data_IF_187765975182
#
_entry.id   IF_187765975182
#
_cell.length_a   1.000
_cell.length_b   1.000
_cell.length_c   1.000
_cell.angle_alpha   90.00
_cell.angle_beta   90.00
_cell.angle_gamma   90.00
#
_symmetry.space_group_name_H-M   'P 1'
#
loop_
_entity.id
_entity.type
_entity.pdbx_description
1 polymer ?
#
# COMPACT_ATOMS: atom_id res chain seq x y z
N UNK A 1 9.81 3.57 21.54
CA UNK A 1 8.39 3.53 22.13
C UNK A 1 7.19 2.93 21.30
N UNK A 2 6.54 2.17 22.85
CA UNK A 2 5.33 1.10 22.55
C UNK A 2 4.05 1.87 22.07
N UNK A 3 3.39 0.95 21.88
CA UNK A 3 1.57 1.33 21.59
C UNK A 3 1.31 2.38 22.68
N UNK A 4 1.01 1.77 23.65
CA UNK A 4 0.77 2.26 24.69
C UNK A 4 1.18 4.11 25.28
N UNK A 5 2.59 3.93 24.98
CA UNK A 5 2.61 4.98 24.82
C UNK A 5 2.52 6.24 23.77
N UNK A 6 2.69 6.01 22.80
CA UNK A 6 2.49 6.06 21.67
C UNK A 6 0.37 6.72 21.54
N UNK A 7 -0.03 5.98 22.26
CA UNK A 7 -1.83 6.19 22.55
C UNK A 7 -2.20 6.86 23.26
N UNK A 8 -1.05 7.49 24.09
CA UNK A 8 -1.15 8.33 25.46
C UNK A 8 -0.66 9.89 24.45
N UNK A 9 -0.39 10.08 23.49
CA UNK A 9 0.22 11.26 22.50
C UNK A 9 -1.26 12.06 22.88
N UNK A 10 -1.28 13.38 22.22
CA UNK A 10 -2.81 13.57 21.24
C UNK A 10 -2.80 13.02 20.07
N UNK A 11 -4.21 13.09 19.83
CA UNK A 11 -4.38 13.14 18.81
C UNK A 11 -3.71 13.23 17.33
N UNK A 12 -3.36 14.15 17.17
CA UNK A 12 -2.79 14.97 16.22
C UNK A 12 -1.75 14.78 16.13
N UNK A 13 -0.79 14.31 17.02
CA UNK A 13 0.54 14.02 17.29
C UNK A 13 1.20 12.22 17.07
N UNK A 14 0.13 11.37 17.86
CA UNK A 14 -0.23 9.74 17.32
C UNK A 14 -0.57 9.93 16.06
N UNK A 15 -1.62 10.56 15.24
CA UNK A 15 -2.09 10.29 13.80
C UNK A 15 -1.02 11.10 13.21
N UNK A 16 0.52 11.32 13.15
CA UNK A 16 1.68 11.76 12.50
C UNK A 16 2.78 10.68 12.49
N UNK A 17 2.77 9.68 13.25
CA UNK A 17 3.81 8.70 13.73
C UNK A 17 3.34 7.19 13.27
N UNK A 18 4.41 6.62 12.59
CA UNK A 18 4.12 5.41 12.07
C UNK A 18 5.81 4.71 13.36
N UNK A 19 5.39 3.64 13.92
CA UNK A 19 6.08 2.62 14.78
C UNK A 19 7.00 1.54 13.66
N UNK A 20 7.96 1.52 13.91
CA UNK A 20 8.85 0.27 13.03
C UNK A 20 9.52 -0.01 13.80
N UNK A 21 9.01 -1.17 14.58
CA UNK A 21 9.89 -1.96 15.85
C UNK A 21 10.05 -1.03 16.90
N UNK A 22 9.03 -0.36 17.46
CA UNK A 22 8.74 0.51 18.13
C UNK A 22 9.78 1.82 18.12
N UNK A 23 10.58 2.03 17.05
CA UNK A 23 11.06 3.25 16.21
C UNK A 23 10.41 4.14 15.64
N UNK A 24 10.09 4.93 16.60
CA UNK A 24 9.42 6.76 15.90
C UNK A 24 9.74 7.85 14.79
N UNK A 25 8.66 7.24 13.48
CA UNK A 25 8.65 7.74 12.38
C UNK A 25 7.64 8.83 12.22
N UNK A 26 8.24 9.93 11.67
CA UNK A 26 7.01 11.04 11.49
C UNK A 26 6.18 10.91 9.95
N UNK A 27 5.23 10.63 10.10
CA UNK A 27 4.65 10.80 8.63
C UNK A 27 4.50 12.26 8.18
N UNK A 28 4.43 12.74 6.87
CA UNK A 28 4.35 14.07 6.74
C UNK A 28 3.28 13.60 5.85
N UNK A 29 1.82 14.45 6.18
CA UNK A 29 1.10 15.05 5.66
C UNK A 29 1.26 15.39 4.19
N UNK A 30 0.55 15.14 3.46
CA UNK A 30 0.58 14.68 1.54
C UNK A 30 0.01 16.26 1.14
N UNK A 31 0.19 17.07 0.19
CA UNK A 31 -0.71 17.84 -0.11
C UNK A 31 -2.04 17.31 -0.39
N UNK A 32 -2.85 18.39 -0.70
CA UNK A 32 -4.08 17.94 -1.14
C UNK A 32 -4.17 16.70 -2.45
N UNK A 33 -3.61 17.22 -3.30
CA UNK A 33 -3.51 16.41 -4.74
C UNK A 33 -3.40 14.96 -3.97
N UNK A 34 -2.58 14.38 -3.01
CA UNK A 34 -1.93 13.23 -2.66
C UNK A 34 -3.61 12.24 -1.86
N UNK A 35 -4.24 13.40 -0.88
CA UNK A 35 -5.37 12.99 -0.51
C UNK A 35 -6.38 12.44 -1.51
N UNK A 36 -6.64 13.39 -2.76
CA UNK A 36 -7.39 13.15 -3.76
C UNK A 36 -7.23 12.03 -4.25
N UNK A 37 -5.59 11.69 -4.68
CA UNK A 37 -5.70 10.56 -5.43
C UNK A 37 -5.96 9.44 -4.75
N UNK A 38 -5.76 9.34 -3.39
CA UNK A 38 -5.78 8.35 -2.65
C UNK A 38 -7.10 8.07 -2.45
N UNK A 39 -8.21 9.09 -2.25
CA UNK A 39 -9.75 8.69 -2.38
C UNK A 39 -10.31 8.35 -3.88
N UNK A 40 -9.37 8.39 -4.69
CA UNK A 40 -9.77 8.14 -6.15
C UNK A 40 -9.51 6.54 -6.17
N UNK A 41 -8.13 6.51 -5.88
CA UNK A 41 -7.91 4.98 -5.51
C UNK A 41 -8.51 4.16 -4.74
N UNK A 42 -9.16 4.68 -3.83
CA UNK A 42 -10.21 3.69 -2.57
C UNK A 42 -11.50 4.10 -3.50
N UNK A 43 -11.88 4.90 -4.06
CA UNK A 43 -13.30 4.62 -4.92
C UNK A 43 -13.25 3.25 -5.97
N UNK A 44 -12.13 3.44 -6.60
CA UNK A 44 -12.20 2.66 -7.75
C UNK A 44 -12.03 1.00 -7.58
N UNK A 45 -11.09 0.95 -6.81
CA UNK A 45 -10.85 -0.42 -6.29
C UNK A 45 -12.00 -0.80 -5.08
N UNK A 46 -12.65 0.28 -4.58
CA UNK A 46 -13.79 -0.59 -3.86
C UNK A 46 -15.48 -1.03 -4.97
N UNK A 47 -15.00 -0.32 -6.25
CA UNK A 47 -15.81 -0.87 -7.55
C UNK A 47 -15.09 -1.84 -7.77
N UNK A 48 -14.11 -2.33 -8.36
CA UNK A 48 -13.05 -3.70 -8.62
C UNK A 48 -13.82 -4.55 -7.51
N UNK A 49 -14.02 -4.76 -6.31
CA UNK A 49 -13.72 -5.21 -4.98
C UNK A 49 -15.25 -5.79 -4.89
N UNK A 50 -16.10 -4.89 -5.55
CA UNK A 50 -17.53 -5.11 -5.46
C UNK A 50 -17.97 -5.72 -6.60
N UNK A 51 -18.02 -5.58 -7.94
CA UNK A 51 -18.27 -6.54 -8.76
C UNK A 51 -16.67 -8.06 -8.57
N UNK A 52 -15.99 -8.36 -8.46
CA UNK A 52 -15.58 -9.36 -8.17
C UNK A 52 -16.50 -10.16 -7.03
N UNK A 53 -16.82 -9.78 -5.74
CA UNK A 53 -17.78 -10.32 -5.21
C UNK A 53 -19.19 -10.69 -5.35
N UNK A 54 -19.32 -9.69 -6.57
CA UNK A 54 -20.39 -10.64 -7.44
C UNK A 54 -20.77 -11.29 -8.37
N UNK A 55 -18.95 -11.68 -8.71
CA UNK A 55 -19.06 -13.31 -9.44
C UNK A 55 -18.61 -14.03 -8.62
N UNK A 56 -17.98 -13.70 -7.29
CA UNK A 56 -17.42 -14.90 -6.29
C UNK A 56 -17.79 -14.39 -4.66
N UNK A 57 -19.00 -14.59 -4.48
CA UNK A 57 -19.52 -14.59 -2.77
C UNK A 57 -18.54 -14.96 -2.09
N UNK A 58 -17.39 -16.26 -2.21
CA UNK A 58 -17.05 -16.72 -1.20
C UNK A 58 -15.92 -15.88 -0.98
N UNK A 59 -15.17 -14.95 -1.94
CA UNK A 59 -14.06 -13.99 -1.28
C UNK A 59 -14.78 -12.60 -1.09
N UNK A 60 -14.39 -12.45 0.28
CA UNK A 60 -15.05 -11.57 1.24
C UNK A 60 -13.88 -10.54 1.34
N UNK A 61 -13.56 -9.35 0.33
CA UNK A 61 -12.36 -8.15 0.65
C UNK A 61 -13.14 -6.57 0.96
N UNK A 62 -12.31 -6.07 1.39
CA UNK A 62 -12.62 -4.99 1.75
C UNK A 62 -11.34 -3.51 1.29
N UNK A 63 -12.17 -2.34 0.93
CA UNK A 63 -11.01 -1.41 0.44
C UNK A 63 -10.87 -0.27 1.78
N UNK A 64 -9.84 -0.04 2.17
CA UNK A 64 -9.60 0.86 3.24
C UNK A 64 -8.70 2.17 2.90
N UNK A 65 -8.41 3.37 3.49
CA UNK A 65 -7.36 4.44 3.25
C UNK A 65 -7.04 4.39 5.03
N UNK A 66 -5.84 5.10 4.65
CA UNK A 66 -4.80 5.73 6.09
C UNK A 66 -5.08 4.31 7.37
N UNK A 67 -5.01 3.63 7.11
CA UNK A 67 -5.68 2.27 8.05
C UNK A 67 -3.94 1.57 8.62
N UNK A 68 -4.08 1.51 9.79
CA UNK A 68 -2.35 1.28 10.02
C UNK A 68 -2.67 -0.82 9.86
N UNK A 69 -1.39 -0.77 8.93
CA UNK A 69 -1.16 -2.75 8.81
C UNK A 69 -0.12 -3.10 10.12
N UNK A 70 -0.46 -3.39 10.70
CA UNK A 70 0.88 -4.24 11.71
C UNK A 70 1.38 -5.35 11.21
N UNK A 71 2.51 -4.89 10.90
CA UNK A 71 3.63 -6.19 10.49
C UNK A 71 3.76 -7.10 11.02
N UNK A 72 4.06 -7.25 12.23
CA UNK A 72 4.18 -8.58 12.96
C UNK A 72 2.75 -9.31 13.33
N UNK A 73 3.00 -10.43 13.90
CA UNK A 73 2.08 -11.62 13.87
C UNK A 73 1.61 -10.88 15.23
N UNK A 74 1.99 -10.41 16.34
CA UNK A 74 1.43 -9.83 17.65
C UNK A 74 2.17 -8.71 17.57
N UNK A 75 1.38 -7.98 18.51
CA UNK A 75 1.53 -6.78 19.33
C UNK A 75 1.20 -5.37 17.90
N UNK A 76 1.54 -4.37 18.63
CA UNK A 76 1.04 -3.39 17.86
C UNK A 76 2.40 -2.04 17.60
N UNK A 77 3.36 -2.27 17.81
CA UNK A 77 4.71 -1.35 18.08
C UNK A 77 5.35 -1.58 16.72
N UNK A 78 4.77 -2.25 15.71
CA UNK A 78 5.55 -2.02 14.06
C UNK A 78 4.22 -2.20 12.94
N UNK A 79 4.05 -0.86 12.72
CA UNK A 79 2.47 -0.83 11.77
C UNK A 79 3.30 -0.09 10.34
N UNK A 80 2.84 -0.01 9.40
CA UNK A 80 2.95 0.94 8.76
C UNK A 80 1.54 1.77 8.38
N UNK A 81 1.70 3.08 7.69
CA UNK A 81 -0.09 3.17 7.32
C UNK A 81 0.05 4.02 5.98
N UNK A 82 -0.24 2.89 5.11
CA UNK A 82 -0.48 3.00 3.36
C UNK A 82 -2.20 3.95 3.15
N UNK A 83 -1.51 4.78 1.65
CA UNK A 83 -2.70 5.55 1.76
C UNK A 83 -3.29 4.96 1.53
N UNK A 84 -3.84 3.47 0.33
CA UNK A 84 -5.07 2.57 0.21
C UNK A 84 -4.69 1.19 0.38
N UNK A 85 -5.50 0.56 0.97
CA UNK A 85 -5.24 -1.18 0.89
C UNK A 85 -6.19 -1.83 0.53
N UNK A 86 -6.12 -2.98 0.12
CA UNK A 86 -7.28 -4.00 -0.31
C UNK A 86 -7.02 -5.40 0.74
N UNK A 87 -7.54 -5.74 1.47
CA UNK A 87 -7.62 -6.41 2.76
C UNK A 87 -8.82 -7.39 2.82
N UNK A 88 -8.37 -8.67 3.55
CA UNK A 88 -9.63 -9.81 3.45
C UNK A 88 -10.27 -9.29 4.78
N UNK A 89 -12.02 -9.85 4.40
CA UNK A 89 -12.82 -9.41 5.33
C UNK A 89 -12.53 -10.43 6.95
N UNK A 90 -12.28 -9.58 8.17
CA UNK A 90 -12.24 -10.11 9.00
C UNK A 90 -13.24 -10.49 9.91
N UNK A 91 -13.00 -11.65 11.10
CA UNK A 91 -14.14 -12.26 11.63
C UNK A 91 -14.99 -11.18 12.82
N UNK A 92 -13.87 -10.96 13.27
CA UNK A 92 -14.42 -9.50 14.63
C UNK A 92 -14.46 -8.32 13.78
N UNK A 93 -15.45 -7.35 14.39
CA UNK A 93 -15.54 -6.30 14.40
C UNK A 93 -14.61 -5.37 15.57
N UNK A 94 -14.01 -4.23 14.39
CA UNK A 94 -12.70 -3.22 15.21
C UNK A 94 -11.55 -3.92 15.19
N UNK A 95 -11.02 -5.56 14.66
CA UNK A 95 -10.16 -6.43 14.55
C UNK A 95 -8.82 -5.75 13.90
N UNK A 96 -7.75 -5.66 14.44
CA UNK A 96 -6.34 -5.04 14.00
C UNK A 96 -6.19 -5.82 12.56
N UNK A 97 -5.68 -4.75 11.39
CA UNK A 97 -5.47 -5.23 10.45
C UNK A 97 -3.95 -5.46 10.35
N UNK A 98 -3.47 -6.93 9.91
CA UNK A 98 -2.34 -7.48 10.18
C UNK A 98 -2.29 -7.73 8.45
N UNK A 99 -0.77 -7.79 8.43
CA UNK A 99 0.05 -8.40 6.77
C UNK A 99 -0.68 -9.44 6.42
N UNK A 100 -0.92 -10.31 7.16
CA UNK A 100 -1.53 -11.79 6.93
C UNK A 100 -2.97 -11.51 6.19
N UNK A 101 -3.46 -10.47 6.34
CA UNK A 101 -5.01 -10.45 5.87
C UNK A 101 -4.88 -9.30 4.67
N UNK A 102 -3.78 -8.87 4.08
CA UNK A 102 -3.64 -7.63 3.42
C UNK A 102 -3.04 -8.28 2.10
N UNK A 103 -3.70 -8.17 1.26
CA UNK A 103 -3.78 -8.29 -0.30
C UNK A 103 -2.68 -7.44 -1.22
N UNK A 104 -3.12 -6.17 -1.16
CA UNK A 104 -2.23 -4.84 -1.57
C UNK A 104 -2.09 -3.80 -0.93
N UNK A 105 -1.42 -3.40 -0.46
CA UNK A 105 -0.88 -1.80 -0.20
C UNK A 105 -0.69 -1.35 -1.23
N UNK A 106 -0.68 0.16 -1.52
CA UNK A 106 -0.58 1.79 -2.30
C UNK A 106 -0.17 2.65 -1.67
N UNK A 107 0.66 3.16 -2.03
CA UNK A 107 1.19 4.70 -1.86
C UNK A 107 1.35 5.72 -2.94
N UNK A 108 0.70 6.41 -2.47
CA UNK A 108 0.69 8.13 -3.32
C UNK A 108 2.17 8.53 -3.63
N UNK A 109 3.51 8.62 -4.32
CA UNK A 109 4.62 9.26 -4.21
C UNK A 109 4.12 10.76 -4.06
N UNK A 110 4.48 11.48 -3.06
CA UNK A 110 4.34 12.91 -2.90
C UNK A 110 6.02 13.43 -3.27
N UNK A 111 6.05 14.44 -4.20
CA UNK A 111 7.71 15.19 -3.87
C UNK A 111 7.94 15.34 -2.93
N UNK A 112 7.83 15.20 -1.11
CA UNK A 112 7.91 15.28 -0.11
C UNK A 112 9.02 13.60 0.48
N UNK A 113 8.27 12.86 -0.20
CA UNK A 113 8.38 11.61 -0.13
C UNK A 113 10.05 11.16 -0.34
N UNK A 114 10.98 11.03 0.87
CA UNK A 114 12.49 10.12 -0.02
C UNK A 114 12.48 9.39 -0.43
N UNK A 115 13.30 9.25 -1.54
CA UNK A 115 13.27 7.51 -2.21
C UNK A 115 13.87 6.72 -1.02
N UNK A 116 14.62 6.95 -0.01
CA UNK A 116 14.72 6.05 1.03
C UNK A 116 13.83 5.56 1.97
N UNK A 117 13.18 6.67 2.58
CA UNK A 117 11.97 6.79 3.25
C UNK A 117 10.67 5.28 2.36
N UNK A 118 10.49 5.82 1.05
CA UNK A 118 9.62 4.67 0.44
C UNK A 118 10.35 2.94 0.03
N UNK A 119 11.72 3.28 0.18
CA UNK A 119 12.06 2.15 -0.27
C UNK A 119 12.24 0.99 1.10
N UNK A 120 12.67 1.67 1.65
CA UNK A 120 12.56 1.26 3.22
C UNK A 120 10.89 0.98 3.46
N UNK A 121 9.98 1.81 3.51
CA UNK A 121 8.42 1.21 3.32
C UNK A 121 8.25 -0.07 2.40
N UNK A 122 8.69 -0.08 1.43
CA UNK A 122 8.95 -1.62 0.79
C UNK A 122 9.03 -2.15 1.01
N UNK A 123 10.19 -2.54 1.35
CA UNK A 123 11.13 -3.52 2.16
C UNK A 123 10.31 -4.26 3.04
N UNK A 124 9.85 -3.58 4.19
CA UNK A 124 8.93 -3.67 5.62
C UNK A 124 7.60 -4.15 4.82
N UNK A 125 6.69 -3.85 3.73
CA UNK A 125 5.78 -4.60 3.34
C UNK A 125 6.31 -5.59 2.83
N UNK A 126 7.33 -6.06 2.27
CA UNK A 126 7.69 -7.27 1.17
C UNK A 126 8.18 -8.15 2.62
N UNK A 127 8.92 -7.80 3.54
CA UNK A 127 8.96 -8.68 4.39
C UNK A 127 8.14 -8.98 5.63
N UNK A 128 7.20 -7.97 5.58
CA UNK A 128 5.72 -8.64 6.14
C UNK A 128 5.36 -9.95 5.21
N UNK A 129 5.36 -10.12 4.10
CA UNK A 129 4.66 -10.95 3.34
C UNK A 129 3.73 -10.12 2.76
N UNK A 130 3.61 -9.21 2.24
CA UNK A 130 2.20 -8.60 1.54
C UNK A 130 2.62 -9.12 0.10
N UNK A 131 1.69 -9.76 -0.42
CA UNK A 131 1.43 -10.23 -1.46
C UNK A 131 1.87 -9.03 -3.02
N UNK A 132 1.31 -7.64 -3.18
CA UNK A 132 0.92 -6.63 -3.40
C UNK A 132 1.20 -5.07 -3.19
N UNK A 133 2.66 -4.63 -3.81
CA UNK A 133 2.81 -3.44 -3.75
C UNK A 133 2.46 -2.24 -5.01
N UNK A 134 1.57 -1.35 -4.56
CA UNK A 134 1.24 -0.25 -5.45
C UNK A 134 2.23 1.18 -5.78
N UNK A 135 2.72 1.58 -6.12
CA UNK A 135 3.22 3.26 -6.33
C UNK A 135 2.30 3.62 -7.52
N UNK A 136 1.95 4.98 -6.61
CA UNK A 136 1.27 5.91 -7.84
C UNK A 136 1.80 7.18 -7.43
N UNK A 137 2.38 7.71 -8.86
CA UNK A 137 3.72 8.75 -8.91
C UNK A 137 2.93 9.94 -9.93
N UNK A 138 2.41 10.86 -8.92
CA UNK A 138 1.60 11.82 -9.49
C UNK A 138 2.71 12.76 -10.39
N UNK A 139 2.36 13.88 -11.44
CA UNK A 139 2.86 14.62 -12.12
C UNK A 139 2.06 16.29 -12.02
N UNK A 140 2.92 17.16 -12.18
CA UNK A 140 3.21 18.12 -11.67
C UNK A 140 2.53 19.56 -12.44
N UNK A 141 2.40 18.98 -14.07
CA UNK A 141 2.22 19.86 -14.84
C UNK A 141 1.86 19.07 -16.60
N UNK A 142 1.07 18.50 -16.88
CA UNK A 142 -0.38 18.74 -16.37
C UNK A 142 -0.03 18.10 -14.84
N UNK A 143 -1.33 18.50 -14.19
CA UNK A 143 -1.84 17.84 -12.83
C UNK A 143 -2.19 16.46 -12.96
N UNK A 144 -1.93 15.14 -11.83
CA UNK A 144 -2.85 14.10 -12.67
C UNK A 144 -1.50 13.33 -12.22
N UNK A 145 -2.17 11.77 -12.08
CA UNK A 145 -0.93 10.68 -12.41
C UNK A 145 -0.29 10.22 -13.59
N UNK A 146 1.28 9.91 -13.36
CA UNK A 146 2.16 10.54 -14.07
C UNK A 146 2.63 8.54 -14.41
N UNK A 147 2.09 8.15 -13.53
CA UNK A 147 2.42 6.46 -13.43
C UNK A 147 1.67 5.53 -11.99
N UNK A 148 1.70 4.57 -12.77
CA UNK A 148 1.07 3.34 -11.35
C UNK A 148 2.43 2.16 -11.91
N UNK A 149 2.70 2.01 -10.70
CA UNK A 149 3.37 0.69 -10.45
C UNK A 149 3.17 -0.57 -10.00
N UNK A 150 2.98 -1.50 -10.28
CA UNK A 150 2.33 -2.96 -9.47
C UNK A 150 3.88 -3.83 -9.49
N UNK A 151 4.14 -4.19 -8.15
CA UNK A 151 5.08 -5.04 -7.54
C UNK A 151 4.34 -5.99 -7.23
N UNK A 152 5.09 -7.44 -7.62
CA UNK A 152 4.81 -8.84 -6.93
C UNK A 152 5.78 -9.22 -5.51
N UNK A 153 5.20 -10.03 -4.84
CA UNK A 153 6.35 -10.10 -3.76
C UNK A 153 7.02 -11.43 -4.12
N UNK A 154 8.22 -10.78 -4.32
CA UNK A 154 9.02 -12.24 -4.92
C UNK A 154 9.56 -12.97 -3.57
N UNK A 155 8.80 -13.90 -3.69
CA UNK A 155 9.17 -15.48 -1.91
C UNK A 155 10.54 -15.98 -1.98
N UNK A 156 10.89 -16.10 -3.52
CA UNK A 156 12.55 -17.12 -3.17
C UNK A 156 13.41 -15.70 -3.81
N UNK A 157 14.72 -15.86 -2.93
CA UNK A 157 15.98 -15.25 -3.17
C UNK A 157 16.40 -16.07 -4.51
N UNK A 158 16.62 -14.67 -5.67
CA UNK A 158 17.53 -15.49 -6.62
C UNK A 158 18.35 -16.03 -6.19
N UNK A 159 19.50 -16.34 -7.53
CA UNK A 159 20.79 -16.77 -7.68
C UNK A 159 21.68 -16.07 -6.51
N UNK A 160 21.79 -16.09 -5.55
CA UNK A 160 23.66 -15.08 -5.16
C UNK A 160 24.72 -15.72 -5.52
N UNK A 161 25.66 -15.47 -5.42
CA UNK A 161 27.07 -15.35 -5.66
C UNK A 161 27.61 -16.56 -3.97
N UNK A 162 28.31 -17.57 -3.99
CA UNK A 162 28.50 -18.01 -2.53
C UNK A 162 29.32 -16.93 -1.71
N UNK A 163 28.82 -17.35 -0.17
CA UNK A 163 29.41 -16.21 0.32
C UNK A 163 28.16 -15.08 0.41
N UNK A 164 27.38 -14.39 -0.56
CA UNK A 164 26.81 -13.23 -0.43
C UNK A 164 25.22 -13.77 0.61
N UNK A 165 25.04 -12.63 0.89
CA UNK A 165 23.71 -12.74 1.76
C UNK A 165 22.84 -11.71 1.48
N UNK A 166 21.40 -11.87 1.11
CA UNK A 166 20.69 -10.77 1.16
C UNK A 166 20.03 -10.02 2.41
N UNK A 167 20.09 -8.80 2.45
CA UNK A 167 19.43 -8.52 3.33
C UNK A 167 17.92 -8.09 3.83
N UNK A 168 17.53 -8.42 2.47
CA UNK A 168 15.95 -8.62 2.55
C UNK A 168 15.92 -9.42 2.04
N UNK A 169 15.56 -10.63 2.68
CA UNK A 169 15.21 -11.89 1.67
C UNK A 169 14.24 -11.94 0.59
N UNK A 170 13.06 -11.37 1.48
CA UNK A 170 11.62 -11.02 0.13
C UNK A 170 11.81 -9.14 -0.08
N UNK A 171 11.54 -9.10 -1.35
CA UNK A 171 11.71 -7.95 -2.48
C UNK A 171 10.50 -8.22 -2.84
N UNK A 172 10.20 -6.95 -3.20
CA UNK A 172 8.88 -6.80 -4.71
C UNK A 172 9.67 -6.70 -6.03
N UNK A 173 9.33 -7.26 -7.15
CA UNK A 173 9.57 -7.21 -8.67
C UNK A 173 8.75 -6.30 -9.14
N UNK A 174 8.72 -5.58 -10.03
CA UNK A 174 7.92 -4.94 -10.58
C UNK A 174 7.43 -5.77 -11.52
N UNK A 175 6.03 -5.63 -11.88
CA UNK A 175 4.99 -6.83 -12.11
C UNK A 175 4.30 -5.59 -13.81
N UNK A 176 4.19 -4.57 -13.15
CA UNK A 176 3.12 -4.08 -13.90
C UNK A 176 3.28 -2.51 -13.85
N UNK A 177 3.51 -1.47 -15.20
CA UNK A 177 3.25 -0.25 -15.36
C UNK A 177 2.28 0.37 -15.83
N UNK A 178 1.72 1.35 -15.86
CA UNK A 178 0.44 2.01 -16.63
C UNK A 178 1.02 3.58 -16.44
N UNK A 179 1.01 3.82 -17.53
CA UNK A 179 0.87 5.35 -17.81
C UNK A 179 -0.37 6.39 -18.55
N UNK A 180 -0.70 7.19 -18.40
CA UNK A 180 -1.75 7.97 -19.64
C UNK A 180 -0.93 7.81 -21.06
N UNK A 181 0.08 7.49 -21.23
CA UNK A 181 0.21 8.42 -22.65
C UNK A 181 0.30 6.57 -23.23
N UNK A 182 1.01 5.99 -22.77
CA UNK A 182 1.12 4.45 -23.45
C UNK A 182 -0.29 3.25 -23.28
N UNK A 183 -0.90 3.61 -22.06
CA UNK A 183 -1.63 2.88 -21.70
C UNK A 183 -3.05 3.34 -21.36
N UNK A 184 -3.71 4.17 -22.50
CA UNK A 184 -4.71 5.39 -22.77
C UNK A 184 -6.16 4.90 -22.59
N UNK A 185 -6.19 3.38 -22.28
CA UNK A 185 -7.80 3.11 -21.20
C UNK A 185 -7.72 2.91 -19.61
N UNK A 186 -6.87 2.76 -19.24
CA UNK A 186 -6.31 2.79 -17.86
C UNK A 186 -5.12 1.68 -16.98
N UNK A 187 -5.84 1.29 -15.99
CA UNK A 187 -4.88 0.59 -14.96
C UNK A 187 -5.95 -1.13 -15.56
N UNK A 188 -4.99 -2.03 -16.07
CA UNK A 188 -6.45 -3.16 -16.29
C UNK A 188 -5.17 -4.43 -15.42
N UNK A 189 -5.81 -5.56 -14.89
CA UNK A 189 -4.71 -6.29 -14.17
C UNK A 189 -5.80 -7.55 -13.75
N UNK A 190 -5.24 -8.62 -13.96
CA UNK A 190 -5.92 -10.14 -13.74
C UNK A 190 -5.78 -9.97 -11.57
N UNK A 191 -4.58 -9.58 -11.60
CA UNK A 191 -4.23 -9.54 -10.06
C UNK A 191 -3.55 -8.81 -9.14
N UNK A 192 -4.17 -8.64 -7.59
CA UNK A 192 -4.30 -9.76 -6.91
C UNK A 192 -5.75 -10.57 -7.29
N UNK A 193 -6.82 -9.91 -8.08
CA UNK A 193 -8.16 -10.25 -8.74
C UNK A 193 -8.31 -9.02 -9.78
N UNK A 194 -9.26 -9.35 -10.87
CA UNK A 194 -9.12 -8.50 -11.86
C UNK A 194 -9.98 -7.22 -11.84
N UNK A 195 -8.69 -6.23 -11.99
CA UNK A 195 -9.21 -4.95 -11.44
C UNK A 195 -9.03 -4.35 -12.85
N UNK A 196 -9.86 -3.32 -13.28
CA UNK A 196 -9.78 -2.13 -13.99
C UNK A 196 -10.12 -0.91 -14.03
N UNK A 197 -9.34 0.28 -13.87
CA UNK A 197 -9.64 1.56 -13.61
C UNK A 197 -9.53 2.54 -14.77
N UNK A 198 -10.76 2.74 -15.39
CA UNK A 198 -10.27 4.05 -16.37
C UNK A 198 -9.43 5.13 -15.84
N UNK A 199 -8.86 5.49 -16.79
CA UNK A 199 -7.84 7.01 -15.98
C UNK A 199 -9.49 8.05 -16.06
N UNK A 200 -10.15 8.09 -16.12
CA UNK A 200 -11.57 9.03 -16.33
C UNK A 200 -12.24 8.82 -14.50
N UNK A 201 -12.10 7.45 -13.62
CA UNK A 201 -11.82 7.65 -12.42
C UNK A 201 -11.00 7.90 -11.53
N UNK A 202 -9.89 8.46 -12.20
CA UNK A 202 -8.80 8.97 -11.75
C UNK A 202 -8.20 10.46 -12.09
N UNK A 203 -9.43 11.14 -12.36
CA UNK A 203 -8.88 12.41 -12.48
C UNK A 203 -8.79 13.52 -11.71
N UNK A 204 -7.68 14.39 -11.25
CA UNK A 204 -7.61 15.07 -10.38
C UNK A 204 -7.94 16.53 -10.56
#
# INVERSE_FOLDING_TARGET
MTWEELSALPEEIAGQIELWDGRVVWVRRGPAEHQDCTNLFWSALRRCVREEHGRKPDRCWRVSTETNVFLGRHGRSNFLTPDFLVYRCLPDEYQDVRADDVLLVGEVLSPSNTVSDMEAKKARYAEAGIDWYWEVKLARNPRGIATVRAYALQTRTGNLPPGVHALHPMNYILADEWNPRTDPDGISTEFPFPITIPWEELEL
#
